data_IF_340392138116
#
_entry.id   IF_340392138116
#
_cell.length_a   1.000
_cell.length_b   1.000
_cell.length_c   1.000
_cell.angle_alpha   90.00
_cell.angle_beta   90.00
_cell.angle_gamma   90.00
#
_symmetry.space_group_name_H-M   'P 1'
#
loop_
_entity.id
_entity.type
_entity.pdbx_description
1 polymer ?
#
# COMPACT_ATOMS: atom_id res chain seq x y z
N UNK A 1 11.47 -5.16 31.78
CA UNK A 1 12.77 -5.28 31.62
C UNK A 1 12.85 -5.95 29.96
N UNK A 2 11.82 -6.63 29.34
CA UNK A 2 12.09 -7.03 27.71
C UNK A 2 11.33 -5.74 26.84
N UNK A 3 10.81 -4.78 26.91
CA UNK A 3 10.18 -3.49 25.84
C UNK A 3 11.34 -2.13 25.46
N UNK A 4 12.19 -2.41 26.66
CA UNK A 4 13.51 -1.02 26.57
C UNK A 4 14.32 -1.56 24.87
N UNK A 5 14.38 -3.29 24.59
CA UNK A 5 14.96 -3.71 24.09
C UNK A 5 14.41 -3.29 22.25
N UNK A 6 12.86 -3.72 22.51
CA UNK A 6 12.05 -3.52 21.17
C UNK A 6 11.99 -2.05 20.95
N UNK A 7 12.09 -0.99 21.76
CA UNK A 7 12.51 0.04 21.51
C UNK A 7 13.83 1.28 20.65
N UNK A 8 15.10 0.14 21.23
CA UNK A 8 16.25 0.13 20.49
C UNK A 8 16.18 -0.79 19.29
N UNK A 9 15.49 -1.86 19.00
CA UNK A 9 15.31 -1.97 17.63
C UNK A 9 14.69 -1.52 16.96
N UNK A 10 13.49 -0.51 16.98
CA UNK A 10 12.63 -0.18 16.63
C UNK A 10 13.17 1.41 16.06
N UNK A 11 14.08 1.80 17.22
CA UNK A 11 14.25 2.93 16.71
C UNK A 11 15.60 3.65 16.80
N UNK A 12 16.70 2.34 16.56
CA UNK A 12 17.96 2.66 15.59
C UNK A 12 18.69 0.95 15.22
N UNK A 13 18.41 1.31 13.76
CA UNK A 13 19.49 0.17 12.71
C UNK A 13 21.03 1.03 12.87
N UNK A 14 21.75 0.50 13.78
CA UNK A 14 22.79 0.32 13.73
C UNK A 14 23.51 2.08 14.09
N UNK A 15 24.75 1.99 14.81
CA UNK A 15 25.41 2.94 14.68
C UNK A 15 26.83 3.40 14.13
N UNK A 16 26.79 2.41 12.82
CA UNK A 16 27.87 1.94 12.08
C UNK A 16 27.09 2.22 10.37
N UNK A 17 26.39 2.74 10.72
CA UNK A 17 25.11 2.84 9.09
C UNK A 17 26.01 4.33 8.37
N UNK A 18 26.49 4.74 7.76
CA UNK A 18 26.59 5.26 6.73
C UNK A 18 25.22 5.57 6.16
N UNK A 19 24.28 5.93 6.19
CA UNK A 19 22.95 6.82 5.79
C UNK A 19 23.19 6.31 3.84
N UNK A 20 22.63 5.21 3.63
CA UNK A 20 22.73 4.64 1.99
C UNK A 20 21.76 5.38 1.56
N UNK A 21 21.87 6.29 1.03
CA UNK A 21 20.76 7.38 -0.12
C UNK A 21 19.91 6.00 -0.70
N UNK A 22 18.39 6.19 -0.95
CA UNK A 22 18.30 5.41 -1.67
C UNK A 22 18.80 5.48 -3.61
N UNK A 23 18.83 4.51 -3.91
CA UNK A 23 19.32 4.50 -5.24
C UNK A 23 19.04 5.31 -6.07
N UNK A 24 19.77 6.36 -6.85
CA UNK A 24 18.89 7.37 -7.68
C UNK A 24 18.92 8.96 -6.94
N UNK A 25 18.85 8.77 -5.63
CA UNK A 25 18.29 10.02 -4.38
C UNK A 25 19.47 11.36 -5.19
N UNK A 26 18.89 12.73 -5.59
CA UNK A 26 19.41 13.70 -5.41
C UNK A 26 19.14 14.44 -4.34
N UNK A 27 18.58 14.76 -3.72
CA UNK A 27 18.47 15.91 -2.64
C UNK A 27 19.22 15.25 -1.28
N UNK A 28 19.96 15.57 -0.44
CA UNK A 28 20.55 15.28 0.71
C UNK A 28 19.36 15.19 1.82
N UNK A 29 19.52 13.45 1.92
CA UNK A 29 18.94 13.23 3.44
C UNK A 29 17.59 13.76 3.52
N UNK A 30 16.28 13.15 2.55
CA UNK A 30 15.21 13.02 3.23
C UNK A 30 14.79 11.80 4.22
N UNK A 31 15.41 12.62 5.45
CA UNK A 31 15.32 10.57 6.12
C UNK A 31 13.25 9.90 6.20
N UNK A 32 13.44 8.72 5.53
CA UNK A 32 12.15 8.42 5.57
C UNK A 32 12.39 6.67 6.13
N UNK A 33 11.21 6.70 7.40
CA UNK A 33 10.66 5.89 7.80
C UNK A 33 10.16 4.43 7.35
N UNK A 34 10.49 3.60 7.59
CA UNK A 34 9.71 2.26 7.08
C UNK A 34 9.25 1.50 8.11
N UNK A 35 8.52 0.47 8.25
CA UNK A 35 8.07 -0.61 9.09
C UNK A 35 9.24 -1.69 8.39
N UNK A 36 10.01 -2.33 9.30
CA UNK A 36 10.57 -3.46 9.02
C UNK A 36 9.90 -4.78 9.10
N UNK A 37 10.17 -5.76 8.51
CA UNK A 37 9.44 -7.04 8.53
C UNK A 37 8.91 -7.62 9.84
N UNK A 38 10.16 -7.05 10.87
CA UNK A 38 9.69 -7.72 12.18
C UNK A 38 9.02 -6.89 13.14
N UNK A 39 8.48 -5.77 12.85
CA UNK A 39 7.94 -4.28 13.83
C UNK A 39 6.49 -4.92 12.82
N UNK A 40 6.19 -5.10 11.48
CA UNK A 40 5.14 -5.72 11.26
C UNK A 40 4.34 -6.73 11.56
N UNK A 41 5.43 -7.83 11.97
CA UNK A 41 5.10 -8.83 12.57
C UNK A 41 4.38 -8.58 13.63
N UNK A 42 5.15 -7.98 14.78
CA UNK A 42 4.54 -8.04 16.07
C UNK A 42 3.12 -6.77 15.80
N UNK A 43 2.83 -5.64 14.82
CA UNK A 43 1.56 -5.40 14.75
C UNK A 43 0.81 -6.55 14.08
N UNK A 44 0.72 -7.60 13.29
CA UNK A 44 0.17 -8.34 13.08
C UNK A 44 -0.23 -9.54 13.93
N UNK A 45 0.82 -9.93 14.71
CA UNK A 45 0.27 -10.41 16.17
C UNK A 45 -0.29 -9.63 17.22
N UNK A 46 -0.25 -8.33 17.48
CA UNK A 46 -1.09 -7.51 17.76
C UNK A 46 -2.67 -7.65 17.33
N UNK A 47 -2.81 -6.88 15.83
CA UNK A 47 -4.14 -6.87 15.66
C UNK A 47 -4.70 -8.45 14.80
N UNK A 48 -4.43 -9.57 14.62
CA UNK A 48 -4.87 -10.75 14.14
C UNK A 48 -5.71 -11.45 15.59
N UNK A 49 -4.96 -11.46 16.47
CA UNK A 49 -5.90 -12.30 17.54
C UNK A 49 -7.43 -11.78 17.84
N UNK A 50 -7.18 -10.01 18.08
CA UNK A 50 -8.29 -9.12 17.94
C UNK A 50 -9.23 -8.91 17.35
N UNK A 51 -9.05 -9.29 15.69
CA UNK A 51 -10.08 -10.00 14.63
C UNK A 51 -10.76 -11.36 14.86
N UNK A 52 -9.88 -11.84 15.32
CA UNK A 52 -9.82 -13.39 15.53
C UNK A 52 -11.30 -13.54 16.72
N UNK A 53 -10.88 -13.04 17.79
CA UNK A 53 -11.99 -13.02 19.26
C UNK A 53 -13.03 -12.01 18.29
N UNK A 54 -13.16 -10.58 17.99
CA UNK A 54 -14.04 -10.52 17.55
C UNK A 54 -14.62 -11.05 16.57
N UNK A 55 -14.49 -11.90 15.01
CA UNK A 55 -15.56 -12.77 14.47
C UNK A 55 -15.82 -13.85 15.36
N UNK A 56 -15.61 -14.55 16.91
CA UNK A 56 -15.92 -15.35 17.53
C UNK A 56 -17.06 -14.66 18.72
N UNK A 57 -17.57 -13.07 18.60
CA UNK A 57 -18.08 -12.59 19.60
C UNK A 57 -17.81 -12.60 20.76
N UNK A 58 -15.92 -12.19 20.95
CA UNK A 58 -15.35 -12.68 22.18
C UNK A 58 -14.34 -11.46 22.55
N UNK A 59 -14.26 -10.71 23.27
CA UNK A 59 -13.00 -9.79 23.39
C UNK A 59 -12.05 -10.06 24.41
N UNK A 60 -10.76 -9.50 24.67
CA UNK A 60 -10.24 -9.87 26.03
C UNK A 60 -10.61 -9.08 26.92
N UNK A 61 -9.93 -8.85 28.04
CA UNK A 61 -10.66 -8.22 29.55
C UNK A 61 -9.21 -6.96 29.72
N UNK A 62 -9.04 -5.89 29.56
CA UNK A 62 -8.33 -5.05 30.47
C UNK A 62 -6.97 -4.86 29.82
N UNK A 63 -7.40 -5.63 28.16
CA UNK A 63 -6.54 -5.05 27.07
C UNK A 63 -5.67 -4.02 27.30
N UNK A 64 -4.12 -3.84 27.69
CA UNK A 64 -3.50 -2.67 27.39
C UNK A 64 -1.62 -3.31 27.35
N UNK A 65 -1.19 -2.03 27.05
CA UNK A 65 0.24 -2.37 26.63
C UNK A 65 1.06 -3.04 27.83
N UNK A 66 0.93 -3.60 29.07
CA UNK A 66 1.15 -4.22 30.07
C UNK A 66 0.64 -6.03 29.90
N UNK A 67 0.13 -6.18 29.31
CA UNK A 67 -0.18 -7.59 29.20
C UNK A 67 0.70 -8.28 27.49
N UNK A 68 1.35 -7.42 27.17
CA UNK A 68 1.95 -7.57 25.73
C UNK A 68 3.29 -8.13 26.29
N UNK A 69 3.78 -9.20 25.63
CA UNK A 69 5.47 -9.72 25.58
C UNK A 69 6.02 -9.78 24.44
N UNK A 70 6.69 -9.65 23.70
CA UNK A 70 7.26 -9.56 22.54
C UNK A 70 8.17 -11.04 22.42
N UNK A 71 8.33 -12.15 21.91
CA UNK A 71 9.23 -13.26 21.82
C UNK A 71 10.65 -12.90 21.08
N UNK A 72 11.23 -13.70 20.98
CA UNK A 72 12.61 -13.47 19.94
C UNK A 72 11.96 -13.55 18.79
N UNK A 73 11.17 -14.61 18.22
CA UNK A 73 10.62 -14.45 16.97
C UNK A 73 9.88 -13.18 16.15
N UNK A 74 9.57 -12.10 17.16
CA UNK A 74 9.37 -10.46 16.75
C UNK A 74 7.71 -10.98 16.93
N UNK A 75 7.09 -11.77 17.55
CA UNK A 75 5.60 -11.99 17.94
C UNK A 75 4.68 -11.45 19.08
N UNK A 76 3.84 -10.84 19.19
CA UNK A 76 3.56 -10.44 20.31
C UNK A 76 2.73 -11.82 20.95
N UNK A 77 2.60 -11.89 22.31
CA UNK A 77 2.10 -13.12 23.32
C UNK A 77 1.51 -12.10 24.50
N UNK A 78 0.04 -12.69 24.58
CA UNK A 78 0.03 -11.75 25.89
C UNK A 78 -0.57 -13.07 26.85
N UNK A 79 -0.07 -11.89 28.00
CA UNK A 79 -0.75 -12.69 29.69
C UNK A 79 -1.59 -12.08 30.26
N UNK A 80 -1.72 -12.90 31.03
CA UNK A 80 -2.60 -11.77 32.14
C UNK A 80 -4.16 -11.15 31.41
N UNK A 81 -4.39 -11.92 30.47
CA UNK A 81 -5.84 -11.47 29.68
C UNK A 81 -6.80 -12.55 29.79
N UNK A 82 -7.90 -12.01 30.21
CA UNK A 82 -8.99 -13.03 30.06
C UNK A 82 -9.98 -13.00 28.86
N UNK A 83 -10.51 -14.14 27.90
CA UNK A 83 -11.33 -13.56 27.29
C UNK A 83 -12.65 -13.81 27.37
N UNK A 84 -13.09 -12.20 26.98
CA UNK A 84 -14.55 -12.34 27.38
C UNK A 84 -15.54 -12.95 26.33
N UNK A 85 -16.63 -13.89 26.76
CA UNK A 85 -17.36 -14.66 26.40
C UNK A 85 -18.95 -14.13 26.63
N UNK A 86 -19.61 -14.64 25.63
CA UNK A 86 -21.16 -14.40 26.15
C UNK A 86 -21.90 -13.08 26.22
N UNK A 87 -21.18 -11.93 26.26
CA UNK A 87 -21.08 -10.70 26.41
C UNK A 87 -22.48 -9.49 25.49
N UNK A 88 -23.23 -9.33 26.13
CA UNK A 88 -24.62 -8.58 25.58
C UNK A 88 -23.96 -7.39 23.98
N UNK A 89 -24.95 -7.43 23.07
CA UNK A 89 -24.34 -6.68 21.88
C UNK A 89 -23.80 -5.30 22.25
N UNK A 90 -24.27 -4.86 23.04
CA UNK A 90 -23.82 -3.66 23.86
C UNK A 90 -22.31 -3.53 24.35
N UNK A 91 -22.47 -4.62 25.48
CA UNK A 91 -21.01 -4.59 26.29
C UNK A 91 -20.17 -5.06 25.12
N UNK A 92 -20.44 -6.23 24.28
CA UNK A 92 -19.50 -6.44 22.57
C UNK A 92 -19.08 -5.67 22.46
N UNK A 93 -20.01 -4.56 21.64
CA UNK A 93 -19.70 -3.04 21.20
C UNK A 93 -18.28 -2.83 21.88
N UNK A 94 -18.86 -2.61 22.97
CA UNK A 94 -17.51 -1.36 23.59
C UNK A 94 -16.66 -2.05 24.02
N UNK A 95 -16.57 -3.01 24.34
CA UNK A 95 -15.00 -4.24 25.07
C UNK A 95 -14.71 -4.41 23.40
N UNK A 96 -15.06 -4.44 22.17
CA UNK A 96 -14.03 -4.93 21.03
C UNK A 96 -13.32 -3.40 20.88
N UNK A 97 -14.54 -1.97 20.99
CA UNK A 97 -13.87 -0.56 20.52
C UNK A 97 -12.68 -0.43 21.66
N UNK A 98 -12.67 -0.68 22.77
CA UNK A 98 -12.11 -0.70 23.81
C UNK A 98 -10.69 -1.46 23.31
N UNK A 99 -10.85 -2.64 22.89
CA UNK A 99 -9.63 -3.33 22.75
C UNK A 99 -8.83 -3.09 21.30
N UNK A 100 -9.53 -2.08 20.18
CA UNK A 100 -8.83 -2.00 19.09
C UNK A 100 -8.34 -0.42 19.24
N UNK A 101 -8.76 0.61 20.28
CA UNK A 101 -8.51 1.79 20.61
C UNK A 101 -7.07 1.38 21.51
N UNK A 102 -6.69 0.04 22.25
CA UNK A 102 -5.53 -0.29 23.14
C UNK A 102 -4.88 -0.77 22.01
N UNK A 103 -5.14 -1.85 20.99
CA UNK A 103 -4.08 -2.11 20.14
C UNK A 103 -3.56 -0.93 19.54
N UNK A 104 -4.64 0.10 18.80
CA UNK A 104 -4.40 1.71 18.34
C UNK A 104 -2.95 2.04 19.21
N UNK A 105 -2.80 2.61 20.44
CA UNK A 105 -2.02 3.07 21.25
C UNK A 105 -0.90 1.87 21.58
N UNK A 106 -0.66 0.97 21.81
CA UNK A 106 0.34 0.15 22.12
C UNK A 106 0.87 0.14 20.52
N UNK A 107 0.77 0.20 19.14
CA UNK A 107 1.15 0.24 18.15
C UNK A 107 1.56 1.41 18.09
N UNK A 108 0.78 2.87 18.00
CA UNK A 108 1.76 4.03 18.08
C UNK A 108 2.67 4.03 18.98
N UNK A 109 2.21 3.69 20.37
CA UNK A 109 3.27 5.06 21.28
C UNK A 109 4.01 3.79 22.16
N UNK A 110 3.92 2.50 22.03
CA UNK A 110 5.07 1.13 22.14
C UNK A 110 5.81 0.41 21.36
N UNK A 111 5.45 0.28 20.47
CA UNK A 111 5.80 -0.23 18.92
C UNK A 111 6.79 0.78 18.20
N UNK A 112 5.97 2.09 18.00
CA UNK A 112 6.72 2.83 17.56
C UNK A 112 7.13 4.37 18.06
N UNK A 113 7.08 3.87 19.23
CA UNK A 113 7.76 5.46 20.41
C UNK A 113 7.11 6.57 19.26
N UNK A 114 5.47 7.19 19.12
CA UNK A 114 5.13 8.09 18.63
C UNK A 114 5.58 8.48 16.78
N UNK A 115 6.15 7.78 16.77
CA UNK A 115 6.42 7.91 15.21
C UNK A 115 6.39 7.06 14.22
N UNK A 116 4.93 6.48 13.84
CA UNK A 116 4.84 5.38 12.87
C UNK A 116 5.18 5.60 11.40
N UNK A 117 5.38 4.88 10.32
CA UNK A 117 6.55 5.22 9.16
C UNK A 117 4.51 5.23 8.57
N UNK A 118 4.44 6.01 7.81
CA UNK A 118 3.03 6.71 6.85
C UNK A 118 2.46 5.06 6.55
N UNK A 119 2.72 3.78 5.94
CA UNK A 119 1.39 2.84 6.02
C UNK A 119 1.25 2.48 7.12
N UNK A 120 1.77 2.52 8.35
CA UNK A 120 1.46 1.76 9.43
C UNK A 120 0.49 2.92 10.06
N UNK A 121 0.90 4.19 10.03
CA UNK A 121 0.06 5.48 10.49
C UNK A 121 -1.25 5.92 9.85
N UNK A 122 -1.90 5.51 8.45
CA UNK A 122 -2.44 4.87 7.68
C UNK A 122 -3.52 3.84 7.99
N UNK A 123 -2.85 2.67 8.72
CA UNK A 123 -3.48 1.41 9.22
C UNK A 123 -4.41 1.63 10.10
N UNK A 124 -3.54 2.45 11.41
CA UNK A 124 -3.73 3.27 12.99
C UNK A 124 -4.81 4.14 12.33
N UNK A 125 -4.88 5.09 11.51
CA UNK A 125 -5.96 5.68 11.43
C UNK A 125 -7.55 5.41 11.11
N UNK A 126 -6.99 3.88 9.90
CA UNK A 126 -8.88 3.37 9.56
C UNK A 126 -9.25 2.30 10.94
N UNK A 127 -8.12 1.75 12.16
CA UNK A 127 -8.31 1.13 13.52
C UNK A 127 -9.16 2.22 14.27
N UNK A 128 -8.44 3.76 14.34
CA UNK A 128 -9.19 4.67 14.95
C UNK A 128 -10.60 4.83 14.68
N UNK A 129 -10.81 5.14 13.20
CA UNK A 129 -12.36 5.37 12.39
C UNK A 129 -13.28 4.12 12.57
N UNK A 130 -12.83 3.04 13.24
CA UNK A 130 -13.45 2.01 12.85
C UNK A 130 -14.15 1.57 11.40
N UNK A 131 -12.67 2.03 10.30
CA UNK A 131 -13.39 1.38 8.83
C UNK A 131 -12.06 0.37 8.53
N UNK A 132 -13.53 -0.28 7.61
CA UNK A 132 -12.38 -1.84 6.98
C UNK A 132 -11.87 -2.82 8.07
N UNK A 133 -13.14 -3.24 9.40
CA UNK A 133 -12.37 -3.83 10.19
C UNK A 133 -11.89 -5.54 9.86
N UNK A 134 -12.69 -5.93 9.00
CA UNK A 134 -12.11 -7.14 8.46
C UNK A 134 -10.86 -7.50 8.07
N UNK A 135 -10.29 -6.31 7.79
CA UNK A 135 -9.01 -6.04 6.44
C UNK A 135 -7.66 -5.74 7.54
N UNK A 136 -7.86 -5.15 8.60
CA UNK A 136 -6.85 -4.64 9.64
C UNK A 136 -5.71 -5.48 10.06
N UNK A 137 -5.93 -7.00 10.12
CA UNK A 137 -5.06 -8.33 10.29
C UNK A 137 -4.28 -8.20 8.69
N UNK A 138 -4.87 -8.37 7.81
CA UNK A 138 -4.23 -8.20 6.25
C UNK A 138 -3.74 -7.19 5.83
N UNK A 139 -4.19 -6.37 6.36
CA UNK A 139 -3.25 -4.75 5.87
C UNK A 139 -2.19 -5.20 5.08
N UNK A 140 -1.85 -3.90 3.72
CA UNK A 140 -0.85 -4.05 2.87
C UNK A 140 0.48 -3.35 3.91
N UNK A 141 0.36 -3.20 4.82
CA UNK A 141 1.37 -1.91 5.30
C UNK A 141 1.90 -2.86 6.10
N UNK A 142 1.44 -4.42 6.91
CA UNK A 142 2.21 -5.61 7.41
C UNK A 142 2.57 -6.72 6.72
N UNK A 143 2.31 -6.05 5.18
CA UNK A 143 2.97 -7.37 4.29
C UNK A 143 4.63 -6.93 3.87
N UNK A 144 5.11 -8.39 4.30
CA UNK A 144 6.81 -9.04 4.37
C UNK A 144 6.92 -7.65 2.53
N UNK A 145 8.42 -7.27 2.77
CA UNK A 145 8.83 -6.74 0.94
C UNK A 145 8.95 -7.72 0.53
N UNK A 146 9.28 -8.65 0.67
CA UNK A 146 9.51 -10.17 -0.60
C UNK A 146 7.54 -10.04 -1.40
N UNK A 147 7.10 -9.98 -0.73
CA UNK A 147 5.25 -9.96 -1.03
C UNK A 147 4.97 -8.85 -1.84
N UNK A 148 5.37 -8.06 -1.76
CA UNK A 148 5.42 -6.35 -2.14
C UNK A 148 4.61 -6.63 -3.66
N UNK A 149 5.75 -6.26 -4.81
CA UNK A 149 5.62 -6.47 -5.87
C UNK A 149 4.43 -7.16 -6.48
N UNK A 150 4.41 -8.87 -6.05
CA UNK A 150 3.94 -9.66 -6.58
C UNK A 150 2.11 -9.49 -6.45
N UNK A 151 2.00 -9.30 -4.92
CA UNK A 151 0.60 -8.43 -4.31
C UNK A 151 -0.15 -7.01 -5.07
N UNK A 152 0.89 -6.42 -5.60
CA UNK A 152 0.92 -5.01 -6.28
C UNK A 152 0.11 -5.78 -7.23
N UNK A 153 0.96 -6.12 -8.33
CA UNK A 153 0.10 -6.55 -9.56
C UNK A 153 -0.73 -7.74 -9.18
N UNK A 154 -1.22 -8.12 -8.36
CA UNK A 154 -2.46 -9.06 -8.66
C UNK A 154 -3.42 -7.97 -8.11
N UNK A 155 -3.38 -6.97 -7.30
CA UNK A 155 -4.51 -6.01 -6.77
C UNK A 155 -4.83 -5.46 -8.18
N UNK A 156 -3.23 -4.77 -8.85
CA UNK A 156 -3.91 -4.08 -9.83
C UNK A 156 -4.14 -4.27 -10.83
N UNK A 157 -4.58 -5.92 -11.32
CA UNK A 157 -4.57 -6.25 -12.32
C UNK A 157 -6.13 -6.60 -12.16
N UNK A 158 -6.97 -6.70 -10.93
CA UNK A 158 -7.90 -6.84 -10.50
C UNK A 158 -9.19 -5.78 -10.43
N UNK A 159 -8.41 -4.20 -9.76
CA UNK A 159 -8.94 -3.21 -9.61
C UNK A 159 -9.21 -3.15 -11.37
N UNK A 160 -7.74 -2.95 -11.99
CA UNK A 160 -8.18 -2.55 -13.78
C UNK A 160 -9.19 -3.40 -14.52
N UNK A 161 -8.97 -4.63 -14.40
CA UNK A 161 -9.81 -5.28 -14.81
C UNK A 161 -11.76 -5.87 -14.87
N UNK A 162 -12.07 -5.20 -13.39
CA UNK A 162 -13.13 -5.11 -12.64
C UNK A 162 -13.75 -4.20 -12.11
N UNK A 163 -13.08 -2.90 -12.26
CA UNK A 163 -13.53 -1.54 -11.87
C UNK A 163 -12.41 -0.13 -11.98
N UNK A 164 -12.46 -0.04 -13.96
CA UNK A 164 -11.90 0.80 -14.11
C UNK A 164 -11.70 2.07 -13.56
N UNK A 165 -12.41 2.80 -12.46
CA UNK A 165 -12.75 3.44 -11.89
C UNK A 165 -12.05 3.88 -10.45
N UNK A 166 -11.57 2.98 -10.12
CA UNK A 166 -11.01 3.05 -8.74
C UNK A 166 -9.24 3.01 -8.45
N UNK A 167 -8.88 3.43 -9.92
CA UNK A 167 -7.41 4.06 -10.48
C UNK A 167 -7.45 5.70 -9.81
N UNK A 168 -8.36 6.33 -9.70
CA UNK A 168 -8.53 7.79 -10.30
C UNK A 168 -8.18 8.15 -9.07
N UNK A 169 -8.10 7.70 -7.39
CA UNK A 169 -7.86 8.61 -6.28
C UNK A 169 -6.00 8.15 -5.88
N UNK A 170 -5.73 7.24 -6.83
CA UNK A 170 -3.91 6.74 -6.21
C UNK A 170 -3.03 7.52 -6.38
N UNK A 171 -2.85 7.99 -7.45
CA UNK A 171 -1.98 8.64 -7.69
C UNK A 171 -1.94 10.19 -8.06
N UNK A 172 -2.57 10.76 -7.61
CA UNK A 172 -2.56 12.56 -8.69
C UNK A 172 -1.42 13.45 -8.10
N UNK A 173 -1.00 12.94 -6.76
CA UNK A 173 0.56 13.82 -6.42
C UNK A 173 1.87 13.01 -6.92
N UNK A 174 1.86 11.85 -7.44
CA UNK A 174 3.10 11.03 -7.36
C UNK A 174 4.51 11.89 -8.61
N UNK A 175 3.98 12.47 -8.92
CA UNK A 175 4.94 13.34 -9.78
C UNK A 175 5.78 14.45 -8.77
N UNK A 176 5.67 15.05 -7.53
CA UNK A 176 6.44 15.50 -6.86
C UNK A 176 7.55 14.45 -5.74
N UNK A 177 7.05 13.27 -5.59
CA UNK A 177 7.57 12.21 -5.08
C UNK A 177 8.39 11.74 -5.85
N UNK A 178 8.73 12.28 -6.91
CA UNK A 178 9.42 11.44 -8.21
C UNK A 178 10.68 12.60 -8.51
N UNK A 179 10.43 13.57 -8.89
CA UNK A 179 11.56 14.69 -8.75
C UNK A 179 12.51 14.60 -8.19
N UNK A 180 12.96 14.26 -7.00
CA UNK A 180 14.32 14.06 -6.06
C UNK A 180 15.06 12.68 -6.45
N UNK A 181 14.40 11.85 -7.38
CA UNK A 181 15.12 10.66 -7.49
C UNK A 181 15.38 10.64 -8.86
N UNK A 182 16.51 10.96 -9.36
CA UNK A 182 17.17 10.70 -10.74
C UNK A 182 16.86 9.21 -11.43
N UNK A 183 16.83 8.46 -10.91
CA UNK A 183 15.67 6.90 -10.92
C UNK A 183 14.60 6.97 -11.34
N UNK A 184 13.83 7.47 -10.84
CA UNK A 184 11.97 7.59 -10.72
C UNK A 184 12.26 8.38 -11.89
N UNK A 185 12.83 9.70 -11.81
CA UNK A 185 12.89 10.29 -13.36
C UNK A 185 13.14 9.77 -14.45
N UNK A 186 14.05 9.40 -14.30
CA UNK A 186 14.43 8.29 -15.37
C UNK A 186 14.30 7.57 -16.18
N UNK A 187 13.62 6.29 -15.26
CA UNK A 187 12.81 5.28 -15.60
C UNK A 187 11.13 5.70 -15.94
N UNK A 188 10.76 6.85 -15.61
CA UNK A 188 9.78 7.55 -15.62
C UNK A 188 9.87 8.43 -17.16
N UNK A 189 10.90 8.95 -17.59
CA UNK A 189 11.32 9.62 -18.55
C UNK A 189 12.14 8.88 -19.82
N UNK A 190 12.57 7.54 -19.79
CA UNK A 190 13.67 6.77 -20.09
C UNK A 190 13.41 6.41 -21.52
N UNK A 191 12.29 5.76 -21.76
CA UNK A 191 11.90 5.43 -23.15
C UNK A 191 10.79 6.75 -23.65
N UNK A 192 11.22 7.49 -25.02
CA UNK A 192 10.32 7.95 -25.97
C UNK A 192 8.79 7.02 -25.97
N UNK A 193 7.91 7.72 -25.19
CA UNK A 193 6.63 7.37 -24.80
C UNK A 193 6.23 6.99 -23.22
N UNK A 194 7.21 7.29 -22.03
CA UNK A 194 6.18 7.71 -20.97
C UNK A 194 6.28 9.22 -19.93
N UNK A 195 6.33 9.36 -21.26
CA UNK A 195 4.95 11.18 -21.01
C UNK A 195 3.85 10.45 -21.16
N UNK A 196 2.45 10.55 -20.31
CA UNK A 196 1.34 10.20 -21.10
C UNK A 196 0.98 11.65 -22.29
N UNK A 197 1.34 11.20 -23.65
CA UNK A 197 1.36 12.05 -24.66
C UNK A 197 0.48 13.50 -24.17
N UNK A 198 1.40 14.52 -24.19
CA UNK A 198 0.48 15.72 -23.87
C UNK A 198 -0.88 16.19 -24.88
N UNK A 199 -1.46 16.31 -24.41
CA UNK A 199 -2.78 16.22 -25.89
C UNK A 199 -2.13 17.67 -26.75
N UNK A 200 -1.79 17.19 -28.04
CA UNK A 200 -1.10 17.95 -29.05
C UNK A 200 -2.43 18.91 -29.22
N UNK A 201 -1.90 20.40 -28.96
CA UNK A 201 -3.31 21.40 -29.06
C UNK A 201 -3.51 21.41 -30.16
N UNK A 202 -3.41 20.89 -31.53
CA UNK A 202 -3.84 20.30 -32.48
C UNK A 202 -4.33 19.36 -33.51
N UNK A 203 -4.48 18.58 -32.63
CA UNK A 203 -5.07 17.12 -32.56
C UNK A 203 -6.64 17.57 -32.79
N UNK A 204 -7.37 16.35 -33.41
CA UNK A 204 -8.52 16.29 -34.49
C UNK A 204 -9.06 15.35 -33.75
N UNK A 205 -8.67 14.32 -33.02
CA UNK A 205 -9.65 13.19 -32.22
C UNK A 205 -8.32 12.69 -31.16
N UNK A 206 -8.67 12.19 -30.11
CA UNK A 206 -7.82 11.66 -29.33
C UNK A 206 -7.13 10.14 -29.62
N UNK A 207 -6.07 10.11 -29.56
CA UNK A 207 -5.38 9.16 -30.09
C UNK A 207 -5.38 8.00 -29.24
N UNK A 208 -4.76 6.80 -30.05
CA UNK A 208 -5.47 5.64 -29.74
C UNK A 208 -5.22 4.75 -28.35
N UNK A 209 -4.23 5.36 -27.64
CA UNK A 209 -3.43 5.70 -26.49
C UNK A 209 -4.79 6.28 -25.27
N UNK A 210 -5.12 7.26 -25.34
CA UNK A 210 -6.34 8.19 -24.90
C UNK A 210 -7.57 7.37 -24.84
N UNK A 211 -7.51 7.03 -26.37
CA UNK A 211 -8.92 5.99 -26.54
C UNK A 211 -8.99 4.71 -25.55
N UNK A 212 -8.20 3.87 -26.06
CA UNK A 212 -7.73 3.03 -24.66
C UNK A 212 -7.63 3.22 -22.92
N UNK A 213 -7.25 3.83 -22.60
CA UNK A 213 -7.28 4.49 -21.49
C UNK A 213 -8.34 5.10 -20.82
N UNK A 214 -9.09 5.46 -21.49
CA UNK A 214 -10.39 5.93 -21.26
C UNK A 214 -11.16 4.82 -20.98
N UNK A 215 -11.43 3.86 -22.01
CA UNK A 215 -11.86 2.73 -22.18
C UNK A 215 -11.82 1.80 -21.05
N UNK A 216 -10.34 1.78 -20.73
CA UNK A 216 -9.64 0.80 -19.81
C UNK A 216 -10.56 1.70 -18.12
N UNK A 217 -10.72 2.93 -18.07
CA UNK A 217 -11.31 3.41 -16.79
C UNK A 217 -12.69 3.81 -16.78
N UNK A 218 -13.29 3.19 -17.41
CA UNK A 218 -14.78 2.92 -17.71
C UNK A 218 -15.14 4.44 -18.15
N UNK A 219 -14.92 5.31 -18.54
CA UNK A 219 -14.81 6.83 -18.81
C UNK A 219 -15.36 6.54 -20.42
N UNK A 220 -16.59 6.59 -21.21
CA UNK A 220 -16.73 6.49 -22.43
C UNK A 220 -16.31 8.28 -23.27
N UNK A 221 -15.47 8.01 -23.74
CA UNK A 221 -15.04 9.28 -24.94
C UNK A 221 -16.30 10.06 -25.65
N UNK A 222 -16.44 11.24 -25.29
CA UNK A 222 -17.79 12.54 -25.64
C UNK A 222 -17.50 11.92 -27.37
N UNK A 223 -18.32 11.61 -28.14
CA UNK A 223 -18.18 11.74 -29.62
C UNK A 223 -17.53 13.15 -29.76
N UNK A 224 -16.52 12.63 -30.89
CA UNK A 224 -16.16 13.65 -31.20
C UNK A 224 -15.00 14.52 -30.47
N UNK A 225 -14.32 14.20 -29.05
CA UNK A 225 -13.92 13.98 -28.20
C UNK A 225 -12.01 14.59 -28.99
N UNK A 226 -12.11 15.78 -29.10
CA UNK A 226 -10.48 16.83 -29.32
C UNK A 226 -9.49 16.01 -28.61
N UNK A 227 -9.85 16.63 -27.30
CA UNK A 227 -8.45 16.21 -25.84
C UNK A 227 -9.44 15.66 -24.72
N UNK A 228 -8.40 15.62 -24.04
CA UNK A 228 -8.45 14.96 -22.31
C UNK A 228 -9.33 16.06 -21.78
N UNK A 229 -10.15 16.62 -21.04
CA UNK A 229 -10.75 17.26 -19.88
C UNK A 229 -9.38 17.04 -19.16
N UNK A 230 -9.49 18.28 -18.17
CA UNK A 230 -8.21 18.44 -17.17
C UNK A 230 -8.39 17.24 -15.75
N UNK A 231 -9.45 16.62 -15.67
CA UNK A 231 -9.85 15.00 -14.73
C UNK A 231 -9.52 14.30 -15.68
N UNK A 232 -10.30 13.66 -17.06
CA UNK A 232 -9.77 12.73 -17.60
C UNK A 232 -7.72 12.49 -17.74
N UNK A 233 -7.18 13.65 -18.19
CA UNK A 233 -5.80 13.43 -18.07
C UNK A 233 -5.51 13.57 -16.78
N UNK A 234 -5.85 14.09 -15.74
CA UNK A 234 -5.17 13.77 -14.39
C UNK A 234 -5.57 11.87 -14.14
N UNK A 235 -6.58 11.31 -14.93
CA UNK A 235 -6.94 10.08 -14.23
C UNK A 235 -5.76 9.29 -15.40
N UNK A 236 -6.02 9.62 -16.94
CA UNK A 236 -4.95 9.07 -17.38
C UNK A 236 -3.35 9.15 -16.77
N UNK A 237 -2.91 10.10 -16.47
CA UNK A 237 -1.74 9.88 -15.88
C UNK A 237 -1.32 9.56 -14.81
N UNK A 238 -2.39 9.24 -13.96
CA UNK A 238 -2.59 8.55 -12.60
C UNK A 238 -2.50 6.75 -12.75
N UNK A 239 -3.26 6.51 -13.96
CA UNK A 239 -3.18 5.28 -14.22
C UNK A 239 -1.96 5.13 -14.89
N UNK A 240 -1.24 5.46 -15.87
CA UNK A 240 -0.52 5.49 -16.46
C UNK A 240 1.14 4.92 -15.50
N UNK A 241 1.12 5.84 -14.27
CA UNK A 241 1.99 5.68 -13.46
C UNK A 241 2.10 4.06 -12.26
N UNK A 242 0.43 3.70 -12.40
CA UNK A 242 0.20 2.69 -11.88
C UNK A 242 0.71 1.54 -12.51
N UNK A 243 0.78 1.60 -14.13
CA UNK A 243 1.41 0.18 -14.61
C UNK A 243 2.96 0.14 -14.46
N UNK A 244 3.59 1.24 -13.88
CA UNK A 244 5.12 1.51 -13.98
C UNK A 244 5.47 0.42 -12.42
N UNK A 245 5.12 0.12 -11.45
CA UNK A 245 5.53 -0.65 -10.59
C UNK A 245 4.90 -1.95 -10.84
N UNK A 246 3.66 -2.18 -11.58
CA UNK A 246 3.19 -3.39 -12.07
C UNK A 246 3.82 -3.93 -13.13
N UNK A 247 4.74 -3.58 -14.33
CA UNK A 247 5.26 -4.34 -14.88
C UNK A 247 6.84 -5.05 -14.87
N UNK A 248 7.45 -4.70 -13.62
CA UNK A 248 8.55 -5.54 -12.60
C UNK A 248 9.60 -4.36 -13.05
N UNK A 249 9.95 -3.69 -11.88
CA UNK A 249 10.57 -2.57 -11.80
C UNK A 249 12.35 -2.92 -12.12
N UNK A 250 12.22 -4.50 -12.03
CA UNK A 250 13.51 -5.20 -12.54
C UNK A 250 13.60 -5.18 -13.95
N UNK A 251 12.80 -5.89 -14.54
CA UNK A 251 13.03 -5.95 -16.28
C UNK A 251 13.42 -4.65 -16.93
N UNK A 252 13.20 -3.59 -16.43
CA UNK A 252 13.25 -1.98 -16.73
C UNK A 252 14.27 -1.46 -16.39
N UNK A 253 14.62 -1.73 -15.17
CA UNK A 253 15.76 -1.80 -14.38
C UNK A 253 17.02 -2.40 -15.09
N UNK A 254 16.99 -3.15 -15.55
CA UNK A 254 18.41 -3.88 -15.79
C UNK A 254 18.47 -2.88 -17.04
N UNK A 255 17.71 -2.52 -17.78
CA UNK A 255 18.06 -1.28 -19.73
C UNK A 255 18.16 -0.64 -19.29
N UNK A 256 17.93 0.10 -17.96
CA UNK A 256 18.35 1.43 -17.59
C UNK A 256 19.63 1.09 -16.91
N UNK A 257 20.12 0.32 -16.22
CA UNK A 257 21.60 0.12 -15.73
C UNK A 257 22.67 -0.33 -16.10
N UNK A 258 22.23 -0.82 -17.61
CA UNK A 258 23.06 -1.13 -18.88
C UNK A 258 23.17 0.73 -19.44
N UNK A 259 21.99 1.20 -19.56
CA UNK A 259 22.69 2.51 -19.74
C UNK A 259 23.34 3.57 -18.90
N UNK A 260 23.19 3.86 -18.00
CA UNK A 260 23.21 4.42 -16.28
C UNK A 260 24.84 3.88 -16.67
N UNK A 261 25.41 2.61 -16.66
CA UNK A 261 26.77 2.36 -17.11
C UNK A 261 27.53 2.90 -17.79
N UNK A 262 26.54 2.62 -18.96
CA UNK A 262 27.44 3.01 -20.46
C UNK A 262 27.17 4.58 -20.64
N UNK A 263 26.30 5.34 -19.84
CA UNK A 263 26.36 6.74 -20.80
C UNK A 263 26.84 7.77 -19.20
N UNK A 264 26.60 7.23 -18.22
CA UNK A 264 26.35 8.19 -17.23
C UNK A 264 27.51 8.08 -16.10
N UNK A 265 28.28 7.60 -15.70
CA UNK A 265 29.40 6.22 -15.00
C UNK A 265 28.97 6.38 -13.69
N UNK A 266 27.69 6.06 -13.78
CA UNK A 266 26.98 5.57 -12.40
C UNK A 266 26.92 4.00 -11.91
N UNK A 267 28.05 3.60 -11.06
CA UNK A 267 28.37 2.35 -10.83
C UNK A 267 26.98 1.97 -9.88
N UNK A 268 26.54 1.45 -10.26
CA UNK A 268 25.60 0.05 -9.67
C UNK A 268 25.21 -0.16 -8.56
N UNK A 269 26.17 0.01 -7.39
CA UNK A 269 26.07 -0.29 -5.91
C UNK A 269 24.45 -0.07 -5.39
N UNK A 270 23.82 -1.44 -4.88
CA UNK A 270 23.19 -0.98 -4.68
C UNK A 270 21.31 -1.40 -5.78
N UNK A 271 21.76 -1.34 -7.12
CA UNK A 271 20.67 -1.35 -7.91
C UNK A 271 19.96 -3.04 -8.04
N UNK A 272 19.77 -3.21 -7.73
CA UNK A 272 18.96 -4.71 -7.84
C UNK A 272 17.31 -4.63 -7.90
N UNK A 273 16.84 -5.49 -8.06
CA UNK A 273 15.03 -5.55 -7.70
C UNK A 273 14.76 -5.46 -6.58
N UNK A 274 15.34 -5.43 -5.10
CA UNK A 274 14.96 -5.06 -3.89
C UNK A 274 15.19 -3.47 -3.84
N UNK A 275 16.50 -2.83 -4.37
CA UNK A 275 16.31 -1.77 -3.98
C UNK A 275 15.67 -0.61 -4.75
N UNK A 276 15.15 -1.09 -5.88
CA UNK A 276 13.85 -0.23 -6.41
C UNK A 276 12.43 -0.44 -6.04
N UNK A 277 12.26 -1.79 -5.38
CA UNK A 277 10.85 -2.19 -4.53
C UNK A 277 10.89 -1.16 -3.47
N UNK A 278 12.33 -0.71 -2.60
CA UNK A 278 12.65 -0.08 -1.97
C UNK A 278 12.06 0.98 -1.72
N UNK A 279 12.50 1.81 -3.28
CA UNK A 279 12.24 2.76 -4.11
C UNK A 279 10.94 3.19 -3.76
N UNK A 280 9.99 2.67 -4.26
CA UNK A 280 8.69 2.35 -4.56
C UNK A 280 7.69 2.31 -2.70
N UNK A 281 8.31 1.51 -2.09
CA UNK A 281 7.80 1.84 -1.28
C UNK A 281 7.89 2.84 0.28
N UNK A 282 9.12 3.27 -0.61
CA UNK A 282 9.32 4.34 0.50
C UNK A 282 8.38 5.42 -0.58
N UNK A 283 8.77 5.88 -1.33
CA UNK A 283 8.21 7.35 -2.19
C UNK A 283 6.98 7.05 -2.01
N UNK A 284 6.11 5.86 -1.93
CA UNK A 284 5.04 5.11 -2.32
C UNK A 284 4.25 4.59 -1.08
N UNK A 285 4.27 4.89 -0.02
CA UNK A 285 4.32 3.86 1.07
C UNK A 285 2.55 3.95 1.41
N UNK A 286 1.61 4.22 0.62
CA UNK A 286 0.48 4.49 0.62
C UNK A 286 -0.87 4.03 -0.29
N UNK A 287 -0.11 3.39 -1.68
CA UNK A 287 -0.39 3.01 -2.58
C UNK A 287 -1.28 1.38 -2.83
N UNK A 288 -0.44 0.76 -2.02
CA UNK A 288 -0.95 -0.26 -2.05
C UNK A 288 -2.02 -0.41 -1.25
N UNK A 289 -2.30 0.27 0.14
CA UNK A 289 -3.26 0.58 1.05
C UNK A 289 -4.42 0.65 0.21
N UNK A 290 -4.57 2.45 -0.81
CA UNK A 290 -5.59 2.57 -1.41
C UNK A 290 -5.77 1.63 -2.40
N UNK A 291 -5.22 0.72 -2.76
CA UNK A 291 -5.49 -0.36 -3.64
C UNK A 291 -6.60 -1.14 -3.09
N UNK A 292 -5.98 -1.98 -1.91
CA UNK A 292 -6.60 -2.77 -1.07
C UNK A 292 -8.12 -2.48 -0.44
N UNK A 293 -8.05 -0.64 -0.32
CA UNK A 293 -9.14 -0.08 0.30
C UNK A 293 -10.54 -0.56 -0.95
N UNK A 294 -9.85 0.10 -1.96
CA UNK A 294 -10.79 0.16 -3.28
C UNK A 294 -11.08 -1.30 -3.32
N UNK A 295 -10.42 -2.25 -3.77
CA UNK A 295 -10.90 -3.66 -3.50
C UNK A 295 -11.73 -4.32 -2.62
N UNK A 296 -11.37 -3.76 -1.92
CA UNK A 296 -12.25 -4.24 -0.55
C UNK A 296 -14.04 -3.47 -0.91
N UNK A 297 -13.87 -2.39 -1.16
CA UNK A 297 -15.27 -1.89 -1.33
C UNK A 297 -16.42 -2.56 -2.96
N UNK A 298 -15.32 -3.06 -3.77
CA UNK A 298 -15.66 -3.39 -5.07
C UNK A 298 -15.81 -4.79 -4.44
N UNK A 299 -15.62 -5.54 -3.84
CA UNK A 299 -15.74 -6.96 -3.40
C UNK A 299 -17.40 -7.25 -2.73
N UNK A 300 -17.69 -5.99 -1.30
CA UNK A 300 -18.27 -5.74 -0.58
C UNK A 300 -19.48 -5.61 -1.44
N UNK A 301 -19.81 -4.75 -2.54
CA UNK A 301 -20.54 -4.17 -3.66
C UNK A 301 -21.26 -4.91 -4.38
N UNK A 302 -20.14 -6.41 -4.70
CA UNK A 302 -20.53 -7.00 -5.28
C UNK A 302 -21.40 -8.52 -4.67
N UNK A 303 -21.20 -8.98 -3.64
CA UNK A 303 -21.57 -9.44 -2.96
C UNK A 303 -22.84 -8.95 -2.05
N UNK A 304 -22.97 -7.45 -2.03
CA UNK A 304 -23.82 -6.75 -1.86
C UNK A 304 -25.00 -7.02 -3.42
N UNK A 305 -24.65 -7.40 -4.49
CA UNK A 305 -25.55 -7.17 -5.79
C UNK A 305 -25.50 -5.78 -6.41
N UNK A 306 -24.53 -4.66 -5.80
CA UNK A 306 -24.86 -3.87 -6.25
C UNK A 306 -23.67 -3.08 -7.93
N UNK A 307 -23.49 -4.39 -7.85
CA UNK A 307 -22.18 -4.10 -9.38
C UNK A 307 -22.92 -5.25 -10.17
N UNK A 308 -23.22 -5.04 -11.61
CA UNK A 308 -23.15 -5.64 -12.86
C UNK A 308 -21.70 -5.47 -13.43
N UNK A 309 -20.61 -6.33 -13.22
CA UNK A 309 -19.38 -6.31 -14.30
C UNK A 309 -19.89 -6.27 -15.57
N UNK A 310 -19.75 -5.62 -16.29
CA UNK A 310 -19.32 -5.54 -18.04
C UNK A 310 -18.64 -6.12 -18.58
N UNK A 311 -18.61 -7.39 -19.41
CA UNK A 311 -17.81 -8.06 -19.98
C UNK A 311 -17.29 -9.07 -19.24
N UNK A 312 -17.82 -10.30 -19.24
CA UNK A 312 -17.73 -11.84 -18.77
C UNK A 312 -16.35 -12.16 -17.94
N UNK A 313 -16.23 -11.36 -17.12
CA UNK A 313 -15.33 -11.19 -15.60
C UNK A 313 -16.35 -11.54 -14.86
N UNK A 314 -16.71 -13.16 -14.53
CA UNK A 314 -17.53 -13.60 -13.65
C UNK A 314 -17.54 -12.86 -12.15
N UNK A 315 -18.88 -12.55 -11.99
CA UNK A 315 -18.91 -12.43 -10.31
C UNK A 315 -18.02 -13.37 -8.91
N UNK A 316 -17.66 -14.29 -9.73
CA UNK A 316 -16.49 -15.39 -8.73
C UNK A 316 -15.30 -14.88 -8.97
N UNK A 317 -15.05 -13.24 -9.57
CA UNK A 317 -13.39 -12.64 -9.20
C UNK A 317 -13.18 -11.85 -8.46
N UNK A 318 -14.77 -11.10 -7.99
CA UNK A 318 -14.32 -10.54 -6.75
C UNK A 318 -14.73 -10.66 -5.53
N UNK A 319 -15.13 -12.05 -5.62
CA UNK A 319 -15.49 -12.88 -4.58
C UNK A 319 -14.51 -13.85 -4.43
N UNK A 320 -14.00 -14.05 -5.05
CA UNK A 320 -12.35 -14.90 -4.90
C UNK A 320 -11.23 -14.18 -4.76
N UNK A 321 -11.22 -13.03 -5.02
CA UNK A 321 -10.53 -11.77 -4.47
C UNK A 321 -10.49 -11.40 -3.20
N UNK A 322 -11.42 -11.32 -2.74
CA UNK A 322 -12.30 -11.14 -1.10
C UNK A 322 -11.37 -12.50 -0.06
N UNK A 323 -11.36 -13.74 -0.69
CA UNK A 323 -11.05 -14.74 -0.45
C UNK A 323 -9.46 -14.75 -0.52
N UNK A 324 -8.93 -14.12 -1.68
CA UNK A 324 -7.14 -13.69 -0.78
C UNK A 324 -6.83 -13.16 -0.08
N UNK A 325 -7.64 -12.43 0.66
CA UNK A 325 -7.56 -11.75 2.18
C UNK A 325 -8.30 -12.15 3.58
N UNK A 326 -8.57 -13.38 3.13
CA UNK A 326 -9.73 -14.19 4.32
C UNK A 326 -8.81 -15.40 4.66
#
# INVERSE_FOLDING_TARGET
>A
MYMDKIVAESSIINKDQTFSLLPGELSQMEIHDIATDASKRIVRSIVKPLWENWKKGQCYSDFDEKNIVVTDSGDAMYKDVQVLRNLTSEEFAQATRKNFIAAHDIISDVVYARRPPASISHLLALIRNDEFREMWHVHTSLLNEVAYGGFYKQMYDNVKFVDGKGVEKTGIYWQFMVQDNVILDEVLHFKNSYRPPLPNPNQMCLNNAEKMALKDLGLEPVKIQKQLSDVQLRMYVAFQFLEFPRNTSAHRLDRLLWWLKHNANITGKGFNTNGMERVVQVRFPIILSHLQNQFYKLGRQSLEGRVTVSAGVSIRGAAAAWRMFL
#
